data_IF_266714818699
#
_entry.id   IF_266714818699
#
_cell.length_a   1.000
_cell.length_b   1.000
_cell.length_c   1.000
_cell.angle_alpha   90.00
_cell.angle_beta   90.00
_cell.angle_gamma   90.00
#
_symmetry.space_group_name_H-M   'P 1'
#
loop_
_entity.id
_entity.type
_entity.pdbx_description
1 polymer ?
#
# COMPACT_ATOMS: atom_id res chain seq x y z
N UNK A 1 26.94 -36.41 -1.76
CA UNK A 1 26.09 -35.77 -1.92
C UNK A 1 24.91 -35.70 -0.71
N UNK A 2 24.94 -34.46 -0.34
CA UNK A 2 24.19 -34.23 1.36
C UNK A 2 24.43 -32.56 1.51
N UNK A 3 23.81 -31.56 1.84
CA UNK A 3 22.07 -31.80 2.43
C UNK A 3 21.73 -29.99 1.87
N UNK A 4 21.24 -29.66 1.09
CA UNK A 4 20.79 -28.38 0.70
C UNK A 4 19.24 -28.15 1.67
N UNK A 5 19.85 -27.70 3.15
CA UNK A 5 18.43 -27.26 3.69
C UNK A 5 18.92 -26.15 4.68
N UNK A 6 18.66 -25.12 3.77
CA UNK A 6 19.04 -23.87 5.25
C UNK A 6 17.85 -22.61 4.75
N UNK A 7 17.14 -22.70 3.32
CA UNK A 7 16.25 -21.60 2.27
C UNK A 7 14.97 -21.42 2.83
N UNK A 8 14.44 -22.55 4.04
CA UNK A 8 12.85 -22.08 4.01
C UNK A 8 12.73 -21.69 5.32
N UNK A 9 13.46 -21.55 6.60
CA UNK A 9 13.60 -21.51 7.72
C UNK A 9 13.32 -19.63 7.77
N UNK A 10 14.95 -19.58 7.13
CA UNK A 10 15.07 -17.89 6.96
C UNK A 10 13.59 -17.07 6.27
N UNK A 11 12.96 -17.45 5.53
CA UNK A 11 11.57 -16.85 5.14
C UNK A 11 11.04 -16.90 6.15
N UNK A 12 10.77 -17.71 6.98
CA UNK A 12 9.49 -18.16 8.08
C UNK A 12 10.07 -17.14 9.21
N UNK A 13 11.11 -16.97 9.42
CA UNK A 13 11.89 -16.24 10.33
C UNK A 13 11.75 -14.70 10.43
N UNK A 14 12.15 -14.19 8.98
CA UNK A 14 11.55 -13.16 8.41
C UNK A 14 10.32 -12.46 8.71
N UNK A 15 9.42 -13.25 8.27
CA UNK A 15 7.98 -13.20 8.87
C UNK A 15 7.74 -12.93 9.63
N UNK A 16 8.03 -14.25 10.71
CA UNK A 16 7.60 -13.67 12.15
C UNK A 16 8.43 -12.60 12.83
N UNK A 17 9.67 -12.03 12.69
CA UNK A 17 10.16 -10.48 12.76
C UNK A 17 8.92 -9.45 12.18
N UNK A 18 8.71 -9.60 10.84
CA UNK A 18 7.31 -8.72 10.85
C UNK A 18 5.89 -8.53 11.33
N UNK A 19 5.62 -9.88 12.55
CA UNK A 19 4.23 -9.66 13.33
C UNK A 19 4.23 -8.03 14.22
N UNK A 20 3.46 -7.34 13.74
CA UNK A 20 3.05 -6.07 15.03
C UNK A 20 2.84 -6.68 16.03
N UNK A 21 2.61 -7.76 16.82
CA UNK A 21 1.57 -7.92 17.75
C UNK A 21 2.53 -8.92 18.56
N UNK A 22 3.60 -9.06 18.72
CA UNK A 22 5.16 -9.60 18.95
C UNK A 22 5.11 -8.85 20.18
N UNK A 23 5.19 -9.16 21.42
CA UNK A 23 5.56 -8.13 22.76
C UNK A 23 4.69 -7.68 23.36
N UNK A 24 3.02 -7.26 22.30
CA UNK A 24 2.18 -6.46 23.36
C UNK A 24 1.27 -7.23 23.97
N UNK A 25 0.91 -6.93 25.55
CA UNK A 25 -0.11 -7.65 26.61
C UNK A 25 -1.76 -7.27 25.48
N UNK A 26 -1.97 -8.15 26.48
CA UNK A 26 -3.79 -7.70 25.82
C UNK A 26 -4.58 -9.24 25.35
N UNK A 27 -5.63 -9.62 25.34
CA UNK A 27 -6.33 -10.94 24.70
C UNK A 27 -6.23 -10.81 22.99
N UNK A 28 -6.79 -9.50 22.73
CA UNK A 28 -7.22 -8.69 21.55
C UNK A 28 -5.45 -9.33 20.68
N UNK A 29 -4.22 -9.06 21.42
CA UNK A 29 -3.17 -9.10 20.92
C UNK A 29 -2.46 -10.42 20.26
N UNK A 30 -3.16 -11.39 21.40
CA UNK A 30 -2.73 -12.79 21.38
C UNK A 30 -3.61 -13.25 20.28
N UNK A 31 -4.89 -13.01 19.80
CA UNK A 31 -5.86 -13.30 19.40
C UNK A 31 -5.28 -12.68 17.41
N UNK A 32 -4.77 -11.77 17.21
CA UNK A 32 -4.11 -11.27 15.90
C UNK A 32 -2.46 -11.78 15.96
N UNK A 33 -1.84 -11.65 16.49
CA UNK A 33 -1.00 -12.56 16.72
C UNK A 33 -0.92 -14.15 16.01
N UNK A 34 -2.40 -14.90 16.33
CA UNK A 34 -2.57 -16.37 15.45
C UNK A 34 -2.81 -15.83 14.14
N UNK A 35 -3.94 -14.72 14.28
CA UNK A 35 -4.15 -14.74 12.62
C UNK A 35 -3.07 -14.23 11.86
N UNK A 36 -2.15 -13.45 12.53
CA UNK A 36 -1.04 -12.99 11.44
C UNK A 36 -0.41 -14.16 10.67
N UNK A 37 -0.29 -15.00 12.27
CA UNK A 37 0.44 -16.11 11.38
C UNK A 37 -0.11 -17.11 10.28
N UNK A 38 -1.50 -16.87 10.20
CA UNK A 38 -2.12 -17.77 8.77
C UNK A 38 -2.02 -16.66 7.90
N UNK A 39 -2.56 -15.24 7.90
CA UNK A 39 -2.89 -14.57 7.15
C UNK A 39 -1.93 -14.18 6.59
N UNK A 40 -0.84 -14.19 7.14
CA UNK A 40 0.56 -13.29 6.63
C UNK A 40 0.47 -12.03 6.78
N UNK A 41 1.92 -11.25 6.38
CA UNK A 41 1.48 -9.72 6.10
C UNK A 41 0.80 -9.48 4.88
N UNK A 42 0.05 -8.05 5.53
CA UNK A 42 -0.90 -7.43 4.46
C UNK A 42 -0.43 -7.59 2.78
N UNK A 43 -0.91 -8.32 2.21
CA UNK A 43 -0.13 -8.00 0.81
C UNK A 43 -0.80 -6.95 0.03
N UNK A 44 0.52 -5.51 -0.31
CA UNK A 44 0.43 -4.44 -0.75
C UNK A 44 0.65 -5.21 -2.00
N UNK A 45 -0.26 -4.90 -3.13
CA UNK A 45 -0.07 -5.24 -4.52
C UNK A 45 -0.25 -6.94 -4.81
N UNK A 46 0.52 -7.08 -6.18
CA UNK A 46 0.26 -8.07 -6.75
C UNK A 46 1.51 -8.74 -6.54
N UNK A 47 2.14 -8.96 -5.44
CA UNK A 47 3.50 -10.07 -5.28
C UNK A 47 4.56 -9.64 -6.03
N UNK A 48 4.58 -8.50 -7.49
CA UNK A 48 5.57 -8.14 -7.75
C UNK A 48 6.35 -6.67 -7.69
N UNK A 49 7.15 -6.33 -7.32
CA UNK A 49 7.48 -5.24 -7.70
C UNK A 49 7.26 -4.03 -8.58
N UNK A 50 6.08 -3.41 -8.21
CA UNK A 50 5.41 -2.36 -8.85
C UNK A 50 6.25 -1.43 -8.88
N UNK A 51 6.23 -0.81 -10.04
CA UNK A 51 6.85 0.40 -10.54
C UNK A 51 6.13 1.69 -10.15
N UNK A 52 7.20 2.55 -9.49
CA UNK A 52 6.76 3.73 -8.84
C UNK A 52 5.46 4.17 -9.89
N UNK A 53 4.48 4.85 -9.29
CA UNK A 53 3.38 5.81 -10.02
C UNK A 53 3.91 6.86 -10.46
N UNK A 54 4.30 6.56 -11.86
CA UNK A 54 4.21 8.13 -12.90
C UNK A 54 3.10 8.97 -12.96
N UNK A 55 2.97 10.35 -12.76
CA UNK A 55 1.80 11.49 -13.38
C UNK A 55 2.18 11.33 -14.95
N UNK A 56 1.20 11.54 -15.67
CA UNK A 56 1.60 11.89 -16.90
C UNK A 56 2.20 13.17 -17.00
N UNK A 57 2.88 13.66 -17.95
CA UNK A 57 3.30 15.14 -17.69
C UNK A 57 2.54 16.03 -18.43
N UNK A 58 1.29 15.62 -19.00
CA UNK A 58 0.31 17.04 -19.00
C UNK A 58 -1.24 16.23 -19.02
N UNK A 59 -1.82 15.76 -17.91
CA UNK A 59 -3.10 15.03 -17.50
C UNK A 59 -3.98 15.91 -18.09
N UNK A 60 -4.81 15.82 -18.55
CA UNK A 60 -6.35 16.08 -19.27
C UNK A 60 -7.68 15.97 -18.79
N UNK A 61 -8.13 16.84 -18.16
CA UNK A 61 -9.18 16.55 -17.74
C UNK A 61 -10.57 15.57 -18.32
N UNK A 62 -10.72 14.25 -16.77
CA UNK A 62 -11.61 13.35 -17.15
C UNK A 62 -13.44 14.10 -17.90
N UNK A 63 -13.63 15.38 -17.35
CA UNK A 63 -14.79 15.93 -17.71
C UNK A 63 -14.96 16.67 -19.08
N UNK A 64 -14.25 17.21 -19.10
CA UNK A 64 -14.20 18.36 -20.17
C UNK A 64 -12.92 17.90 -21.12
N UNK A 65 -11.71 17.43 -21.20
CA UNK A 65 -11.07 16.96 -21.70
C UNK A 65 -9.66 18.29 -21.90
N UNK A 66 -9.67 19.41 -21.42
CA UNK A 66 -8.91 20.58 -21.84
C UNK A 66 -8.00 19.90 -20.64
N UNK A 67 -6.48 20.66 -21.25
CA UNK A 67 -5.22 19.82 -20.22
C UNK A 67 -5.86 21.04 -18.67
N UNK A 68 -5.40 20.30 -17.70
CA UNK A 68 -5.34 20.47 -16.31
C UNK A 68 -4.67 21.67 -15.52
N UNK A 69 -3.29 21.91 -16.59
CA UNK A 69 -3.12 23.36 -16.62
C UNK A 69 -3.90 24.31 -16.48
N UNK A 70 -5.05 24.48 -17.33
CA UNK A 70 -6.46 25.16 -17.76
C UNK A 70 -7.37 25.80 -16.59
N UNK A 71 -7.00 24.46 -15.19
CA UNK A 71 -8.01 24.29 -14.65
C UNK A 71 -7.83 25.72 -13.29
N UNK A 72 -9.27 26.38 -12.97
CA UNK A 72 -8.63 27.08 -11.46
C UNK A 72 -9.09 25.97 -10.14
N UNK A 73 -8.05 26.33 -9.24
CA UNK A 73 -8.46 25.18 -7.97
C UNK A 73 -8.77 25.74 -6.36
N UNK A 74 -10.30 25.69 -6.72
CA UNK A 74 -11.12 26.70 -5.67
C UNK A 74 -10.49 25.85 -4.15
N UNK A 75 -9.94 26.73 -3.07
CA UNK A 75 -9.36 26.24 -1.41
C UNK A 75 -10.75 27.10 -0.70
N UNK A 76 -11.03 27.98 -1.35
CA UNK A 76 -11.56 28.78 0.05
C UNK A 76 -12.43 27.86 0.54
N UNK A 77 -13.55 27.42 0.14
CA UNK A 77 -14.55 26.28 0.77
C UNK A 77 -14.27 25.26 1.51
N UNK A 78 -15.30 24.50 2.10
CA UNK A 78 -15.11 22.95 3.50
C UNK A 78 -14.74 22.29 2.32
N UNK A 79 -14.84 22.27 0.99
CA UNK A 79 -14.08 21.12 -0.18
C UNK A 79 -13.69 22.04 -1.07
N UNK A 80 -12.55 21.30 -1.58
CA UNK A 80 -11.70 22.18 -2.62
C UNK A 80 -12.70 21.35 -3.77
N UNK A 81 -12.83 22.48 -4.55
CA UNK A 81 -13.28 22.61 -5.88
C UNK A 81 -12.52 22.63 -7.31
N UNK A 82 -12.98 22.07 -8.16
CA UNK A 82 -12.15 22.18 -9.63
C UNK A 82 -12.80 23.00 -10.76
N UNK A 83 -12.56 24.15 -11.24
CA UNK A 83 -13.56 24.71 -12.04
C UNK A 83 -13.02 24.56 -13.35
N UNK A 84 -13.74 24.37 -14.37
CA UNK A 84 -13.51 23.98 -15.75
C UNK A 84 -13.50 25.17 -16.45
N UNK A 85 -12.07 25.75 -17.26
CA UNK A 85 -12.22 26.53 -18.26
C UNK A 85 -13.76 25.88 -19.38
N UNK A 86 -14.26 27.08 -19.45
CA UNK A 86 -15.41 26.98 -20.56
C UNK A 86 -14.76 27.37 -22.04
#
# INVERSE_FOLDING_TARGET
>A
MTRKKNGGDERVRRQTAMNPFIGKPGFFNRLNRIVFTFAGPAQIGIGKPEAPYRAPSDPVCPMCGMPMALHTIDRSGPRTQVDCPR
#
